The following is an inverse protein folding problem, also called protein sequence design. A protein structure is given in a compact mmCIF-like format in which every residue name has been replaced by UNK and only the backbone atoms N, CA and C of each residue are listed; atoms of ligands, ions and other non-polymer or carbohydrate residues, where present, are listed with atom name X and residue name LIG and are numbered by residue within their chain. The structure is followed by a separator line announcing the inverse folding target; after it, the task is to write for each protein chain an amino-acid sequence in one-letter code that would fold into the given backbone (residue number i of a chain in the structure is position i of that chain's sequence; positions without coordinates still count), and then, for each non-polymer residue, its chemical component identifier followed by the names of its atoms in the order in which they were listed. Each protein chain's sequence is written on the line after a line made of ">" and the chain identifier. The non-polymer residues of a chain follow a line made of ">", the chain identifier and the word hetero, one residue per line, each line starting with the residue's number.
data_IF_974988786793
#
_entry.id   IF_974988786793
#
_cell.length_a   1.000
_cell.length_b   1.000
_cell.length_c   1.000
_cell.angle_alpha   90.00
_cell.angle_beta   90.00
_cell.angle_gamma   90.00
#
_symmetry.space_group_name_H-M   'P 1'
#
loop_
_entity.id
_entity.type
_entity.pdbx_description
1 polymer ?
#
# COMPACT_ATOMS: atom_id res chain seq x y z
N UNK A 1 -55.67 6.42 -15.14
CA UNK A 1 -54.60 7.19 -14.91
C UNK A 1 -52.84 7.17 -15.09
N UNK A 2 -52.55 7.66 -16.44
CA UNK A 2 -51.77 6.99 -16.93
C UNK A 2 -50.30 8.39 -17.30
N UNK A 3 -49.64 8.67 -16.25
CA UNK A 3 -48.44 9.48 -16.15
C UNK A 3 -47.22 9.10 -17.36
N UNK A 4 -47.43 9.48 -18.62
CA UNK A 4 -45.83 9.35 -19.01
C UNK A 4 -45.00 10.45 -18.48
N UNK A 5 -43.51 9.84 -18.21
CA UNK A 5 -42.72 10.77 -17.85
C UNK A 5 -41.33 10.98 -19.12
N UNK A 6 -41.91 11.60 -20.00
CA UNK A 6 -40.36 11.43 -21.22
C UNK A 6 -39.46 11.77 -20.45
N UNK A 7 -38.42 11.22 -20.18
CA UNK A 7 -37.15 11.45 -19.47
C UNK A 7 -36.33 11.57 -20.93
N UNK A 8 -35.77 12.95 -21.18
CA UNK A 8 -34.83 13.40 -22.18
C UNK A 8 -33.52 12.06 -21.85
N UNK A 9 -33.07 11.46 -22.73
CA UNK A 9 -32.04 10.93 -22.86
C UNK A 9 -30.83 11.85 -23.00
N UNK A 10 -29.35 11.82 -22.00
CA UNK A 10 -28.60 12.81 -21.85
C UNK A 10 -27.87 12.25 -22.98
N UNK A 11 -27.55 12.85 -24.22
CA UNK A 11 -26.28 11.91 -25.09
C UNK A 11 -24.69 12.20 -24.22
N UNK A 12 -24.57 10.74 -24.17
CA UNK A 12 -23.19 11.42 -23.01
C UNK A 12 -21.78 11.39 -24.16
N UNK A 13 -21.37 12.52 -24.42
CA UNK A 13 -20.74 12.94 -24.61
C UNK A 13 -18.86 12.96 -23.86
N UNK A 14 -19.05 11.89 -23.24
CA UNK A 14 -17.92 11.64 -22.38
C UNK A 14 -16.74 10.91 -23.45
N UNK A 15 -16.27 11.44 -24.80
CA UNK A 15 -15.42 11.64 -25.38
C UNK A 15 -14.33 11.92 -24.23
N UNK A 16 -14.08 11.38 -23.09
CA UNK A 16 -12.43 11.73 -22.69
C UNK A 16 -11.55 11.37 -23.54
N UNK A 17 -10.84 12.06 -24.18
CA UNK A 17 -9.62 12.32 -24.64
C UNK A 17 -8.53 12.26 -23.19
N UNK A 18 -8.43 10.78 -22.93
CA UNK A 18 -7.24 10.34 -22.05
C UNK A 18 -6.20 10.77 -22.80
N UNK A 19 -5.37 11.23 -22.64
CA UNK A 19 -4.08 12.08 -23.06
C UNK A 19 -3.58 10.39 -23.50
N UNK A 20 -3.21 10.42 -25.30
CA UNK A 20 -2.44 8.91 -25.23
C UNK A 20 -1.58 8.61 -24.56
N UNK A 21 -1.90 7.77 -23.27
CA UNK A 21 -0.55 7.42 -23.10
C UNK A 21 0.56 7.02 -23.66
N UNK A 22 1.92 7.47 -23.65
CA UNK A 22 2.51 6.87 -24.82
C UNK A 22 2.60 5.04 -24.23
N UNK A 23 2.51 4.32 -24.82
CA UNK A 23 3.02 2.71 -24.96
C UNK A 23 4.41 2.84 -24.08
N UNK A 24 4.40 1.78 -22.94
CA UNK A 24 5.47 2.09 -21.73
C UNK A 24 6.78 1.31 -22.72
N UNK A 25 8.10 2.89 -23.20
CA UNK A 25 8.59 2.88 -23.16
C UNK A 25 10.18 1.55 -22.36
N UNK A 26 9.61 0.33 -22.76
CA UNK A 26 10.51 -0.78 -22.28
C UNK A 26 12.04 -0.91 -22.28
N UNK A 27 12.72 -1.30 -21.52
CA UNK A 27 14.13 -1.36 -21.61
C UNK A 27 14.31 -3.38 -21.54
N UNK A 28 15.05 -3.54 -23.24
CA UNK A 28 15.28 -5.00 -22.86
C UNK A 28 16.29 -5.42 -22.06
N UNK A 29 15.66 -6.30 -21.07
CA UNK A 29 16.39 -7.08 -19.88
C UNK A 29 17.02 -8.39 -19.57
N UNK A 30 17.09 -8.87 -21.27
CA UNK A 30 16.94 -10.23 -21.47
C UNK A 30 18.62 -10.82 -20.39
N UNK A 31 19.44 -10.28 -21.03
CA UNK A 31 20.87 -9.93 -20.32
C UNK A 31 21.26 -10.44 -18.75
N UNK A 32 19.65 -10.25 -17.98
CA UNK A 32 19.85 -9.71 -16.63
C UNK A 32 18.69 -11.05 -16.29
N UNK A 33 18.27 -11.57 -16.97
CA UNK A 33 17.28 -12.90 -17.25
C UNK A 33 17.63 -13.33 -15.28
N UNK A 34 18.69 -14.17 -15.26
CA UNK A 34 19.06 -14.74 -13.95
C UNK A 34 18.89 -14.53 -12.91
N UNK A 35 18.87 -12.86 -13.20
CA UNK A 35 19.38 -11.64 -11.63
C UNK A 35 17.53 -11.47 -11.29
N UNK A 36 16.89 -11.18 -12.35
CA UNK A 36 15.59 -11.28 -12.62
C UNK A 36 14.83 -12.19 -11.35
N UNK A 37 15.16 -13.43 -12.08
CA UNK A 37 14.61 -14.85 -11.38
C UNK A 37 15.18 -15.11 -10.00
N UNK A 38 16.42 -15.04 -9.78
CA UNK A 38 17.51 -14.87 -8.71
C UNK A 38 15.88 -13.84 -7.53
N UNK A 39 16.02 -12.92 -8.00
CA UNK A 39 15.35 -11.85 -7.09
C UNK A 39 13.86 -12.12 -7.02
N UNK A 40 13.54 -13.05 -7.78
CA UNK A 40 11.46 -13.56 -8.01
C UNK A 40 11.69 -14.64 -6.59
N UNK A 41 12.82 -15.71 -6.73
CA UNK A 41 12.82 -16.26 -5.76
C UNK A 41 13.00 -15.67 -4.54
N UNK A 42 13.98 -14.51 -4.26
CA UNK A 42 14.14 -14.41 -2.57
C UNK A 42 12.99 -13.55 -2.35
N UNK A 43 12.07 -12.69 -3.53
CA UNK A 43 11.21 -11.88 -2.56
C UNK A 43 9.86 -12.47 -2.31
N UNK A 44 9.64 -14.15 -2.92
CA UNK A 44 8.81 -15.22 -2.90
C UNK A 44 9.22 -15.97 -1.39
N UNK A 45 10.33 -16.10 -0.98
CA UNK A 45 11.10 -16.47 0.33
C UNK A 45 10.87 -15.42 1.19
N UNK A 46 11.02 -14.30 0.81
CA UNK A 46 11.13 -13.42 1.81
C UNK A 46 9.50 -13.14 2.53
N UNK A 47 8.62 -13.37 1.62
CA UNK A 47 7.67 -13.09 1.95
C UNK A 47 6.80 -14.51 3.04
N UNK A 48 7.52 -15.63 2.55
CA UNK A 48 7.10 -16.93 3.62
C UNK A 48 7.55 -16.81 4.33
N UNK A 49 8.46 -15.84 4.69
CA UNK A 49 9.71 -16.25 6.10
C UNK A 49 8.72 -15.01 6.89
N UNK A 50 8.06 -13.97 5.80
CA UNK A 50 7.23 -13.10 6.94
C UNK A 50 6.20 -13.58 7.45
N UNK A 51 4.85 -14.39 6.55
CA UNK A 51 4.40 -15.19 7.04
C UNK A 51 4.30 -15.98 8.11
N UNK A 52 5.30 -17.04 8.63
CA UNK A 52 5.88 -17.11 9.26
C UNK A 52 5.89 -16.79 10.80
N UNK A 53 6.52 -15.49 10.37
CA UNK A 53 7.03 -14.76 11.31
C UNK A 53 5.63 -13.92 11.87
N UNK A 54 4.57 -13.53 11.45
CA UNK A 54 3.89 -13.31 12.02
C UNK A 54 2.58 -14.14 12.63
N UNK A 55 2.76 -15.10 12.02
CA UNK A 55 2.06 -16.64 12.59
C UNK A 55 2.69 -16.95 13.87
N UNK A 56 3.51 -16.81 13.89
CA UNK A 56 4.48 -17.35 15.40
C UNK A 56 4.71 -15.79 16.27
N UNK A 57 4.51 -14.89 15.72
CA UNK A 57 4.43 -13.77 16.63
C UNK A 57 2.75 -13.48 16.97
N UNK A 58 1.84 -14.03 16.20
CA UNK A 58 0.42 -14.20 16.96
C UNK A 58 0.41 -14.76 18.34
N UNK A 59 0.59 -16.21 17.92
CA UNK A 59 0.57 -17.18 19.25
C UNK A 59 1.40 -16.28 20.63
N UNK A 60 2.62 -15.46 20.24
CA UNK A 60 3.21 -15.51 21.00
C UNK A 60 2.54 -14.18 21.79
N UNK A 61 2.11 -13.00 21.06
CA UNK A 61 0.84 -12.00 21.47
C UNK A 61 -0.03 -12.43 22.00
N UNK A 62 -0.31 -13.87 21.70
CA UNK A 62 -2.03 -14.28 22.09
C UNK A 62 -1.94 -14.96 23.96
N UNK A 63 -0.50 -15.18 23.81
CA UNK A 63 -0.23 -15.47 25.13
C UNK A 63 0.36 -14.52 26.36
N UNK A 64 0.72 -13.33 25.59
CA UNK A 64 1.57 -12.40 26.43
C UNK A 64 -0.06 -11.26 26.79
N UNK A 65 -0.86 -11.37 25.89
CA UNK A 65 -2.00 -10.78 26.38
C UNK A 65 -1.72 -8.99 26.57
N UNK A 66 -1.90 -8.88 27.89
CA UNK A 66 -1.73 -6.96 28.61
C UNK A 66 -0.42 -7.06 28.76
N UNK A 67 0.16 -7.94 28.74
CA UNK A 67 1.64 -8.10 29.61
C UNK A 67 2.52 -7.33 28.27
N UNK A 68 3.11 -6.17 29.06
CA UNK A 68 4.50 -5.86 27.99
C UNK A 68 5.95 -6.14 27.61
N UNK A 69 5.73 -7.75 28.55
CA UNK A 69 7.39 -8.33 28.16
C UNK A 69 6.98 -9.22 28.55
N UNK A 70 7.22 -10.23 27.81
CA UNK A 70 7.56 -11.87 27.93
C UNK A 70 8.71 -12.63 27.94
N UNK A 71 8.59 -13.44 29.10
CA UNK A 71 10.17 -14.08 29.55
C UNK A 71 10.28 -15.77 29.03
N UNK A 72 11.96 -15.95 28.72
CA UNK A 72 11.85 -17.14 28.27
C UNK A 72 13.16 -17.90 29.82
N UNK A 73 12.69 -18.55 30.56
CA UNK A 73 13.57 -19.01 31.47
C UNK A 73 14.29 -17.84 32.42
N UNK A 74 13.50 -16.66 32.76
CA UNK A 74 13.26 -15.53 33.55
C UNK A 74 13.68 -14.64 32.65
N UNK A 75 14.61 -14.62 31.32
CA UNK A 75 15.08 -13.82 30.85
C UNK A 75 13.93 -13.03 29.85
N UNK A 76 13.98 -11.88 29.94
CA UNK A 76 13.10 -11.27 28.69
C UNK A 76 13.54 -10.90 27.30
N UNK A 77 13.00 -11.58 26.39
CA UNK A 77 12.91 -11.88 25.26
C UNK A 77 11.98 -11.35 23.72
N UNK A 78 10.90 -10.54 24.49
CA UNK A 78 9.97 -9.47 23.89
C UNK A 78 9.12 -9.00 24.53
N UNK A 79 9.04 -8.06 23.69
CA UNK A 79 8.16 -6.13 24.29
C UNK A 79 6.95 -5.82 23.42
N UNK A 80 5.80 -5.55 24.02
CA UNK A 80 4.78 -5.62 23.45
C UNK A 80 3.94 -4.23 24.18
N UNK A 81 4.48 -3.31 23.42
CA UNK A 81 3.75 -2.47 24.12
C UNK A 81 2.51 -1.40 23.26
N UNK A 82 2.16 -1.06 24.13
CA UNK A 82 0.80 -0.09 23.74
C UNK A 82 0.86 1.42 22.88
N UNK A 83 1.18 1.44 21.55
CA UNK A 83 1.56 2.80 21.30
C UNK A 83 0.09 3.93 20.81
N UNK A 84 0.13 4.99 20.99
CA UNK A 84 -0.65 5.75 20.37
C UNK A 84 -0.24 6.65 19.22
N UNK A 85 -0.30 6.31 17.84
CA UNK A 85 -0.11 6.90 16.72
C UNK A 85 -1.00 7.94 16.58
N UNK A 86 -0.19 8.93 16.49
CA UNK A 86 -1.49 10.25 15.88
C UNK A 86 -1.19 10.23 14.04
N UNK A 87 -2.10 10.12 13.19
CA UNK A 87 -1.30 10.11 12.04
C UNK A 87 -2.56 11.34 11.43
N UNK A 88 -1.56 12.76 11.06
CA UNK A 88 -2.76 13.24 9.93
C UNK A 88 -3.24 13.03 8.94
N UNK A 89 -4.57 12.72 8.60
CA UNK A 89 -5.09 12.69 7.33
C UNK A 89 -4.86 13.43 6.02
N UNK A 90 -4.33 13.65 6.10
CA UNK A 90 -4.07 14.41 4.65
C UNK A 90 -4.86 15.08 3.44
N UNK A 91 -5.55 13.98 3.41
CA UNK A 91 -6.79 14.25 2.39
C UNK A 91 -7.73 14.88 3.14
N UNK A 92 -8.21 14.85 4.62
CA UNK A 92 -9.21 15.66 4.90
C UNK A 92 -8.98 17.23 4.79
N UNK A 93 -7.01 17.20 5.21
CA UNK A 93 -6.43 18.55 5.16
C UNK A 93 -6.88 19.42 3.82
N UNK A 94 -6.44 18.68 2.82
CA UNK A 94 -6.22 18.82 1.83
C UNK A 94 -7.58 19.08 0.83
N UNK A 95 -8.59 18.84 1.57
CA UNK A 95 -10.58 18.60 1.15
C UNK A 95 -10.72 20.33 1.99
N UNK A 96 -10.18 20.44 3.07
CA UNK A 96 -11.12 21.14 4.06
C UNK A 96 -9.95 22.47 4.24
N UNK A 97 -8.82 22.53 4.01
CA UNK A 97 -8.05 23.95 3.78
C UNK A 97 -7.04 23.63 2.53
N UNK A 98 -7.38 23.78 1.97
CA UNK A 98 -6.31 23.46 0.76
C UNK A 98 -5.61 24.33 0.27
N UNK A 99 -5.49 25.91 0.77
CA UNK A 99 -4.52 26.68 1.08
C UNK A 99 -3.47 26.54 1.58
N UNK A 100 -3.24 25.81 3.30
CA UNK A 100 -2.59 25.79 4.07
C UNK A 100 -1.71 24.38 3.28
N UNK A 101 -2.51 23.32 2.91
CA UNK A 101 -2.10 22.28 2.57
C UNK A 101 -1.21 22.31 1.59
N UNK A 102 -1.14 23.33 0.43
CA UNK A 102 -0.48 23.74 -0.57
C UNK A 102 0.63 24.21 -0.37
N UNK A 103 0.65 25.62 0.72
CA UNK A 103 2.19 26.34 1.46
C UNK A 103 2.92 25.01 2.04
N UNK A 104 2.11 23.99 2.47
CA UNK A 104 2.95 22.96 3.51
C UNK A 104 3.58 21.58 2.34
N UNK A 105 3.21 21.75 1.61
CA UNK A 105 3.29 20.53 0.36
C UNK A 105 4.66 20.36 -0.57
N UNK A 106 5.64 19.96 -0.07
CA UNK A 106 6.63 19.28 -1.21
C UNK A 106 6.28 18.36 -2.00
N UNK A 107 6.29 18.17 -3.10
CA UNK A 107 6.27 16.80 -3.98
C UNK A 107 7.75 16.79 -4.83
N UNK A 108 8.37 15.70 -4.09
CA UNK A 108 9.37 15.34 -4.21
C UNK A 108 9.34 13.62 -5.43
N UNK A 109 9.64 13.64 -6.33
CA UNK A 109 9.31 12.92 -7.24
C UNK A 109 10.48 11.30 -6.97
N UNK A 110 9.34 10.65 -6.73
CA UNK A 110 10.05 8.99 -6.25
C UNK A 110 9.74 8.47 -7.65
N UNK A 111 10.38 7.18 -8.22
CA UNK A 111 10.55 6.41 -9.19
C UNK A 111 10.43 4.79 -7.84
N UNK A 112 9.34 4.11 -7.51
CA UNK A 112 9.19 3.43 -6.84
C UNK A 112 9.82 1.97 -7.12
N UNK A 113 10.78 0.97 -7.08
CA UNK A 113 11.35 0.19 -7.62
C UNK A 113 10.04 -1.27 -7.26
N UNK A 114 9.07 -1.65 -8.08
CA UNK A 114 8.44 -3.04 -7.81
C UNK A 114 8.30 -3.90 -9.06
N UNK A 115 8.94 -5.28 -8.26
CA UNK A 115 8.69 -6.56 -8.93
C UNK A 115 7.43 -6.61 -9.29
N UNK A 116 7.14 -6.59 -11.21
CA UNK A 116 5.94 -7.33 -11.20
C UNK A 116 6.04 -8.79 -11.59
N UNK A 117 5.34 -9.08 -10.45
CA UNK A 117 4.72 -10.58 -11.15
C UNK A 117 3.32 -11.04 -11.22
N UNK A 118 3.59 -11.62 -12.75
CA UNK A 118 2.34 -12.06 -13.24
C UNK A 118 1.99 -13.59 -12.69
#
# INVERSE_FOLDING_TARGET
>A
MSFSLDIPTTEDTSGRDRPDEPDPVGVDLTDLHLIYHALLAAKAEEERVAQVCEDLSAIIKGRLGDAEIGLLGGRPVVSYKQGKRTILRAKMVQDEYPDIARKCSDTIPVRPFKLLTR
#
